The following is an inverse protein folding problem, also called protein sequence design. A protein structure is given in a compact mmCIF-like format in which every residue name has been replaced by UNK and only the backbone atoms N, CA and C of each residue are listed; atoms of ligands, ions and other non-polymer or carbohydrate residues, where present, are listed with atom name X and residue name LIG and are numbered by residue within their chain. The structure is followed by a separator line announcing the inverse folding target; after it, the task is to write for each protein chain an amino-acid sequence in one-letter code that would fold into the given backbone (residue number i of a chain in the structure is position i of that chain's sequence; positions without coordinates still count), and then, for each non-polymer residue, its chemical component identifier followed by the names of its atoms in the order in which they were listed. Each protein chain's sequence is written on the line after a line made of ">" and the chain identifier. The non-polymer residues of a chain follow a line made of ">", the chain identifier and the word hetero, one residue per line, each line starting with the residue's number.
data_IF_469293059570
#
_entry.id   IF_469293059570
#
_cell.length_a   1.000
_cell.length_b   1.000
_cell.length_c   1.000
_cell.angle_alpha   90.00
_cell.angle_beta   90.00
_cell.angle_gamma   90.00
#
_symmetry.space_group_name_H-M   'P 1'
#
loop_
_entity.id
_entity.type
_entity.pdbx_description
1 polymer ?
#
# COMPACT_ATOMS: atom_id res chain seq x y z
N UNK A 1 4.41 -6.62 -1.23
CA UNK A 1 3.24 -7.94 -1.46
C UNK A 1 3.87 -8.72 -1.80
N UNK A 2 4.51 -8.31 -3.58
CA UNK A 2 5.11 -9.25 -4.00
C UNK A 2 5.60 -10.56 -3.31
N UNK A 3 6.55 -10.07 -2.94
CA UNK A 3 7.92 -10.92 -1.80
C UNK A 3 7.20 -11.26 -0.85
N UNK A 4 5.83 -10.86 -0.06
CA UNK A 4 5.49 -11.75 0.54
C UNK A 4 4.44 -12.96 0.40
N UNK A 5 3.93 -12.64 -1.11
CA UNK A 5 3.59 -13.47 -1.54
C UNK A 5 4.74 -14.78 -2.05
N UNK A 6 5.39 -14.59 -2.88
CA UNK A 6 6.61 -15.38 -3.19
C UNK A 6 6.98 -16.08 -1.98
N UNK A 7 7.52 -15.71 -0.73
CA UNK A 7 7.82 -16.53 0.58
C UNK A 7 6.51 -17.41 0.84
N UNK A 8 5.37 -17.25 0.83
CA UNK A 8 4.17 -17.99 0.94
C UNK A 8 4.14 -18.78 -0.08
N UNK A 9 4.71 -18.97 -1.38
CA UNK A 9 4.73 -19.52 -2.41
C UNK A 9 6.04 -20.89 -2.00
N UNK A 10 6.89 -20.08 -1.95
CA UNK A 10 8.43 -21.00 -1.30
C UNK A 10 7.90 -21.79 0.13
N UNK A 11 7.43 -21.04 0.84
CA UNK A 11 6.65 -21.64 2.21
C UNK A 11 6.04 -23.45 1.25
N UNK A 12 4.94 -22.97 0.77
CA UNK A 12 3.85 -24.01 0.72
C UNK A 12 5.01 -25.00 0.11
N UNK A 13 5.79 -25.08 -1.17
CA UNK A 13 6.66 -25.61 -1.91
C UNK A 13 6.90 -26.71 -0.94
N UNK A 14 7.66 -26.07 -0.05
CA UNK A 14 8.99 -26.77 0.97
C UNK A 14 7.98 -27.40 1.84
N UNK A 15 6.48 -27.11 2.13
CA UNK A 15 5.49 -27.80 3.42
C UNK A 15 6.05 -27.10 4.87
N UNK A 16 5.90 -25.75 4.89
CA UNK A 16 6.67 -25.15 6.02
C UNK A 16 5.35 -24.16 6.22
N UNK A 17 5.37 -23.86 8.04
CA UNK A 17 4.17 -23.19 7.93
C UNK A 17 4.35 -21.73 7.96
N UNK A 18 6.20 -20.98 8.50
CA UNK A 18 6.68 -19.87 8.51
C UNK A 18 8.28 -19.74 7.83
N UNK A 19 8.91 -18.61 8.29
CA UNK A 19 9.55 -18.05 7.47
C UNK A 19 10.54 -18.92 8.55
N UNK A 20 10.92 -19.12 10.10
CA UNK A 20 11.51 -19.61 10.82
C UNK A 20 11.57 -21.31 10.26
N UNK A 21 10.64 -22.03 10.07
CA UNK A 21 10.62 -23.50 9.81
C UNK A 21 11.23 -23.31 8.27
N UNK A 22 11.10 -22.03 7.46
CA UNK A 22 11.63 -22.44 6.01
C UNK A 22 13.21 -21.92 6.57
N UNK A 23 13.72 -21.21 7.13
CA UNK A 23 15.26 -21.10 7.48
C UNK A 23 15.91 -22.25 8.49
N UNK A 24 15.10 -22.80 9.19
CA UNK A 24 15.93 -23.92 9.80
C UNK A 24 15.57 -25.46 8.71
N UNK A 25 15.23 -25.08 7.98
CA UNK A 25 15.15 -26.58 6.46
C UNK A 25 15.97 -26.38 5.37
N UNK A 26 16.59 -25.08 5.04
CA UNK A 26 17.78 -24.99 4.29
C UNK A 26 18.94 -24.95 5.22
N UNK A 27 18.87 -24.34 6.27
CA UNK A 27 20.27 -24.40 7.34
C UNK A 27 20.34 -25.82 7.25
N UNK A 28 19.51 -26.97 7.77
CA UNK A 28 19.76 -28.69 8.13
C UNK A 28 20.53 -29.13 7.05
N UNK A 29 19.54 -28.58 5.55
CA UNK A 29 20.23 -28.83 4.56
C UNK A 29 21.66 -28.57 4.28
N UNK A 30 22.03 -27.11 4.39
CA UNK A 30 23.48 -27.08 4.09
C UNK A 30 24.55 -27.31 5.11
N UNK A 31 23.88 -27.79 6.25
CA UNK A 31 24.68 -28.59 6.91
C UNK A 31 25.03 -29.68 6.95
N UNK A 32 24.42 -30.80 5.91
CA UNK A 32 24.72 -31.92 5.03
C UNK A 32 25.14 -31.82 4.20
N UNK A 33 25.47 -30.80 3.53
CA UNK A 33 25.82 -29.86 2.26
C UNK A 33 25.25 -30.54 1.15
N UNK A 34 23.74 -30.51 1.29
CA UNK A 34 23.10 -30.60 0.40
C UNK A 34 22.63 -28.94 -0.28
N UNK A 35 21.96 -28.98 -1.42
CA UNK A 35 21.45 -27.83 -1.70
C UNK A 35 20.08 -27.70 -1.97
N UNK A 36 19.32 -26.77 -1.66
CA UNK A 36 17.63 -27.26 -2.21
C UNK A 36 17.43 -26.20 -3.17
N UNK A 37 17.24 -26.67 -4.86
CA UNK A 37 17.33 -25.68 -6.13
C UNK A 37 15.71 -24.68 -5.24
N UNK A 38 16.10 -23.75 -5.95
CA UNK A 38 14.66 -22.98 -5.68
C UNK A 38 13.65 -23.26 -6.53
N UNK A 39 12.46 -24.14 -6.20
CA UNK A 39 11.02 -25.09 -7.01
C UNK A 39 10.12 -24.04 -7.70
N UNK A 40 10.45 -22.22 -7.35
CA UNK A 40 9.46 -20.88 -8.20
C UNK A 40 10.47 -20.82 -9.42
N UNK A 41 11.80 -22.06 -9.50
CA UNK A 41 12.53 -21.27 -11.22
C UNK A 41 11.79 -21.84 -12.10
N UNK A 42 11.12 -21.26 -12.91
CA UNK A 42 10.67 -21.11 -14.60
C UNK A 42 11.89 -20.70 -15.28
N UNK A 43 12.27 -21.55 -16.39
CA UNK A 43 13.27 -22.18 -17.28
C UNK A 43 12.73 -20.92 -18.31
N UNK A 44 11.66 -20.89 -19.14
CA UNK A 44 11.33 -20.03 -19.86
C UNK A 44 11.75 -18.44 -19.18
N UNK A 45 11.22 -18.13 -18.08
CA UNK A 45 11.33 -16.88 -17.57
C UNK A 45 12.96 -16.44 -17.39
N UNK A 46 13.77 -17.25 -16.62
CA UNK A 46 14.70 -16.73 -16.76
C UNK A 46 15.79 -16.92 -17.48
N UNK A 47 16.81 -16.16 -17.29
CA UNK A 47 17.88 -15.98 -18.50
C UNK A 47 18.97 -17.34 -17.76
N UNK A 48 18.93 -17.82 -17.01
CA UNK A 48 20.02 -18.90 -16.03
C UNK A 48 19.18 -20.21 -16.80
N UNK A 49 19.77 -21.06 -17.14
CA UNK A 49 20.14 -22.32 -16.97
C UNK A 49 19.77 -23.35 -16.37
N UNK A 50 20.11 -22.83 -14.53
CA UNK A 50 19.82 -23.69 -13.67
C UNK A 50 19.09 -22.93 -12.29
N UNK A 51 17.87 -23.34 -11.72
CA UNK A 51 17.33 -22.50 -10.24
C UNK A 51 18.61 -22.40 -9.31
N UNK A 52 18.80 -21.11 -8.86
CA UNK A 52 19.76 -21.00 -7.41
C UNK A 52 19.39 -21.81 -6.44
N UNK A 53 20.56 -22.25 -5.82
CA UNK A 53 20.66 -22.70 -4.13
C UNK A 53 18.89 -21.59 -3.25
N UNK A 54 18.40 -22.02 -2.70
CA UNK A 54 17.59 -21.56 -1.68
C UNK A 54 18.44 -21.39 -0.77
N UNK A 55 18.58 -19.69 -0.17
CA UNK A 55 19.09 -19.15 1.22
C UNK A 55 18.04 -18.79 2.13
N UNK A 56 18.74 -18.89 3.24
CA UNK A 56 17.97 -18.49 4.34
C UNK A 56 17.41 -17.28 4.17
N UNK A 57 15.91 -16.92 4.42
CA UNK A 57 15.14 -15.41 4.04
C UNK A 57 15.81 -14.76 5.07
N UNK A 58 16.02 -13.07 5.34
CA UNK A 58 16.24 -12.45 6.13
C UNK A 58 14.64 -11.93 6.39
N UNK A 59 14.20 -11.40 7.60
CA UNK A 59 12.77 -10.89 8.28
C UNK A 59 13.24 -9.63 7.68
N UNK A 60 11.87 -8.80 6.87
CA UNK A 60 11.68 -7.63 6.65
C UNK A 60 11.11 -7.03 7.58
N UNK A 61 11.51 -5.68 8.10
CA UNK A 61 10.52 -4.71 9.16
C UNK A 61 10.65 -3.64 8.58
N UNK A 62 9.09 -2.55 8.19
CA UNK A 62 8.70 -2.18 7.52
C UNK A 62 8.22 -0.88 8.36
N UNK A 63 9.18 0.53 8.27
CA UNK A 63 9.07 1.59 8.99
C UNK A 63 8.25 2.59 8.22
N UNK A 64 6.97 3.14 8.67
CA UNK A 64 6.13 4.18 8.02
C UNK A 64 5.94 5.28 9.07
N UNK A 65 6.91 5.51 8.96
CA UNK A 65 7.32 7.88 9.91
C UNK A 65 5.50 8.40 10.51
N UNK A 66 4.98 8.51 8.88
CA UNK A 66 3.99 9.11 9.31
C UNK A 66 2.97 8.86 8.34
N UNK A 67 2.26 7.64 8.70
CA UNK A 67 0.91 6.97 8.23
C UNK A 67 -0.31 8.04 7.93
N UNK A 68 -0.62 9.29 8.37
CA UNK A 68 -1.17 10.00 7.81
C UNK A 68 -1.37 10.16 6.28
N UNK A 69 -0.22 10.62 6.02
CA UNK A 69 0.46 11.19 4.16
C UNK A 69 -0.02 10.20 3.43
N UNK A 70 0.29 8.85 3.82
CA UNK A 70 0.18 7.96 3.26
C UNK A 70 -1.31 7.76 2.91
N UNK A 71 -2.27 7.65 4.26
CA UNK A 71 -3.78 7.95 4.07
C UNK A 71 -4.50 8.79 3.31
N UNK A 72 -3.92 10.14 3.44
CA UNK A 72 -4.51 11.18 2.78
C UNK A 72 -4.48 11.42 1.21
N UNK A 73 -3.16 10.90 0.90
CA UNK A 73 -3.04 10.98 -0.17
C UNK A 73 -2.96 9.40 -1.08
N UNK A 74 -3.81 8.11 -0.74
CA UNK A 74 -4.22 7.26 -1.49
C UNK A 74 -5.02 6.81 -1.02
N UNK A 75 -5.79 7.18 0.13
CA UNK A 75 -6.92 6.61 0.81
C UNK A 75 -7.12 5.07 1.30
N UNK A 76 -8.25 4.72 0.93
CA UNK A 76 -8.94 3.03 1.29
C UNK A 76 -8.22 2.19 0.28
N UNK A 77 -7.17 2.19 -0.55
CA UNK A 77 -6.66 1.44 -1.05
C UNK A 77 -5.09 1.30 -0.27
N UNK A 78 -4.25 1.96 -0.05
CA UNK A 78 -4.12 2.01 1.29
C UNK A 78 -4.67 1.05 2.71
N UNK A 79 -5.32 1.50 3.32
CA UNK A 79 -5.86 0.81 4.14
C UNK A 79 -5.99 -0.76 3.80
N UNK A 80 -6.74 -1.00 2.64
CA UNK A 80 -6.77 -2.65 2.21
C UNK A 80 -5.38 -2.82 2.47
N UNK A 81 -4.39 -2.62 1.69
CA UNK A 81 -3.00 -3.22 1.73
C UNK A 81 -2.33 -3.46 2.86
N UNK A 82 -2.62 -2.54 3.72
CA UNK A 82 -1.64 -2.57 5.03
C UNK A 82 -2.55 -3.74 6.01
N UNK A 83 -3.82 -3.63 5.86
CA UNK A 83 -4.61 -4.55 6.42
C UNK A 83 -4.25 -6.09 5.99
N UNK A 84 -4.42 -6.09 5.02
CA UNK A 84 -3.62 -7.25 4.03
C UNK A 84 -2.90 -7.75 4.93
N UNK A 85 -1.41 -6.95 4.74
CA UNK A 85 -0.34 -7.20 4.71
C UNK A 85 -0.02 -7.51 6.57
N UNK A 86 -0.66 -6.67 7.04
CA UNK A 86 -1.00 -7.21 8.78
C UNK A 86 -1.27 -8.63 9.14
N UNK A 87 -2.52 -8.83 8.10
CA UNK A 87 -3.01 -10.13 8.46
C UNK A 87 -1.87 -11.40 7.76
N UNK A 88 -1.12 -11.44 7.06
CA UNK A 88 -0.57 -12.28 6.44
C UNK A 88 1.34 -12.12 6.76
N UNK A 89 1.43 -10.80 6.92
CA UNK A 89 3.16 -10.60 7.30
C UNK A 89 3.96 -11.49 8.67
N UNK A 90 3.08 -11.85 9.27
CA UNK A 90 3.60 -12.50 10.62
C UNK A 90 4.18 -14.32 10.39
N UNK A 91 3.50 -14.76 9.40
CA UNK A 91 4.46 -16.35 8.90
C UNK A 91 5.29 -15.55 7.92
N UNK A 92 5.42 -14.83 6.75
CA UNK A 92 6.39 -14.30 5.89
C UNK A 92 7.15 -13.63 7.07
N UNK A 93 7.75 -13.63 7.51
CA UNK A 93 8.28 -12.72 8.44
C UNK A 93 8.48 -11.25 7.87
N UNK A 94 7.34 -10.63 7.90
CA UNK A 94 7.31 -9.28 7.94
C UNK A 94 7.08 -8.76 8.97
N UNK A 95 7.11 -7.33 9.11
CA UNK A 95 7.13 -7.04 10.15
C UNK A 95 6.64 -5.30 9.75
N UNK A 96 5.48 -4.64 10.65
CA UNK A 96 5.15 -3.41 10.24
C UNK A 96 5.75 -2.21 11.43
N UNK A 97 6.48 -1.34 11.32
CA UNK A 97 5.79 -0.31 12.55
C UNK A 97 5.05 0.92 11.78
N UNK A 98 3.97 1.41 12.28
CA UNK A 98 3.45 2.60 11.64
C UNK A 98 3.26 3.70 12.99
N UNK A 99 3.69 4.78 12.61
CA UNK A 99 3.42 6.13 13.00
C UNK A 99 2.88 7.19 12.68
N UNK A 100 2.39 8.12 13.50
CA UNK A 100 1.70 8.87 13.00
C UNK A 100 1.86 10.09 14.02
N UNK A 101 2.37 11.16 13.89
CA UNK A 101 1.59 12.51 14.84
C UNK A 101 -0.42 13.22 14.73
N UNK A 102 -0.86 12.57 14.07
CA UNK A 102 -1.90 13.36 13.14
C UNK A 102 -2.93 11.77 13.72
N UNK A 103 -3.42 11.53 14.87
CA UNK A 103 -4.28 10.41 15.69
C UNK A 103 -5.47 10.66 15.17
N UNK A 104 -6.37 10.65 13.63
CA UNK A 104 -7.48 11.07 13.97
C UNK A 104 -8.02 9.90 13.46
N UNK A 105 -9.44 9.30 13.43
CA UNK A 105 -10.46 8.52 13.10
C UNK A 105 -10.04 8.25 11.79
N UNK A 106 -9.70 8.53 10.29
CA UNK A 106 -9.70 8.75 9.67
C UNK A 106 -8.07 7.73 9.32
N UNK A 107 -7.59 8.01 9.88
CA UNK A 107 -6.13 7.39 9.56
C UNK A 107 -6.18 5.98 10.71
N UNK A 108 -6.49 6.29 12.02
CA UNK A 108 -6.13 4.94 12.62
C UNK A 108 -7.87 4.54 13.20
N UNK A 109 -8.02 4.02 11.59
CA UNK A 109 -9.22 3.32 11.09
C UNK A 109 -9.19 1.86 12.13
N UNK A 110 -11.08 1.49 12.37
CA UNK A 110 -11.48 0.15 12.97
C UNK A 110 -10.13 -1.04 12.30
N UNK A 111 -10.47 -1.18 11.00
CA UNK A 111 -9.80 -1.99 9.84
C UNK A 111 -7.85 -1.88 10.74
N UNK A 112 -7.61 -0.80 10.74
CA UNK A 112 -6.34 -0.54 11.13
C UNK A 112 -6.24 -1.36 12.44
N UNK A 113 -6.78 -0.83 13.25
CA UNK A 113 -6.83 -1.70 14.60
C UNK A 113 -7.31 -2.77 14.98
N UNK A 114 -7.95 -3.40 13.51
CA UNK A 114 -8.53 -4.96 14.26
C UNK A 114 -7.27 -5.88 13.52
N UNK A 115 -6.27 -5.15 12.50
CA UNK A 115 -5.01 -5.83 12.57
C UNK A 115 -3.62 -5.81 12.66
N UNK A 116 -3.91 -4.64 13.31
CA UNK A 116 -2.38 -4.27 14.23
C UNK A 116 -3.24 -3.78 15.58
N UNK A 117 -3.01 -5.17 16.38
CA UNK A 117 -3.16 -5.17 17.71
C UNK A 117 -2.49 -4.36 18.96
N UNK A 118 -1.29 -4.28 18.45
CA UNK A 118 0.16 -3.83 19.51
C UNK A 118 -0.05 -2.30 19.28
N UNK A 119 -0.31 -1.59 20.19
CA UNK A 119 -0.45 0.33 20.04
C UNK A 119 0.39 0.67 21.42
N UNK A 120 1.09 1.84 20.83
CA UNK A 120 1.72 2.79 21.84
C UNK A 120 1.14 4.05 21.48
N UNK A 121 0.78 4.66 22.63
CA UNK A 121 0.71 6.32 22.88
C UNK A 121 1.66 7.42 23.49
N UNK A 122 2.35 7.89 22.63
CA UNK A 122 2.98 8.87 23.72
C UNK A 122 2.03 10.08 23.94
N UNK A 123 2.83 11.08 24.87
CA UNK A 123 1.57 12.25 24.82
C UNK A 123 0.51 12.75 24.03
N UNK A 124 -0.26 13.02 24.31
CA UNK A 124 -1.17 13.56 23.26
C UNK A 124 -1.81 15.23 23.85
N UNK A 125 -2.35 15.33 22.98
CA UNK A 125 -3.06 17.33 23.74
C UNK A 125 -4.46 16.72 24.05
N UNK A 126 -5.09 16.05 23.49
CA UNK A 126 -6.66 15.59 23.92
C UNK A 126 -7.12 14.20 24.57
N UNK A 127 -8.25 13.80 25.26
CA UNK A 127 -8.45 13.00 25.71
C UNK A 127 -8.85 11.48 24.09
N UNK A 128 -9.42 13.06 23.26
CA UNK A 128 -10.46 12.21 21.84
C UNK A 128 -9.24 11.30 21.13
N UNK A 129 -8.21 12.16 21.10
CA UNK A 129 -6.59 11.28 20.68
C UNK A 129 -5.97 10.29 21.13
N UNK A 130 -6.36 10.11 22.40
CA UNK A 130 -6.14 8.85 23.21
C UNK A 130 -6.59 7.80 22.80
N UNK A 131 -8.21 7.94 22.62
CA UNK A 131 -9.32 7.19 22.35
C UNK A 131 -9.20 6.79 21.54
N UNK A 132 -8.64 7.50 20.44
CA UNK A 132 -8.79 6.95 18.95
C UNK A 132 -7.39 5.91 18.83
N UNK A 133 -6.19 6.17 19.45
CA UNK A 133 -5.38 5.02 19.65
C UNK A 133 -5.83 4.22 20.16
N UNK A 134 -5.76 4.13 21.96
CA UNK A 134 -6.20 3.34 22.36
C UNK A 134 -7.30 2.76 22.85
N UNK A 135 -8.12 3.22 22.23
CA UNK A 135 -9.94 3.27 22.59
C UNK A 135 -10.33 3.39 23.96
N UNK A 136 -8.95 4.18 24.96
CA UNK A 136 -9.21 4.55 26.24
C UNK A 136 -8.62 5.66 26.60
N UNK A 137 -9.08 6.74 27.14
CA UNK A 137 -8.00 7.64 27.71
C UNK A 137 -7.15 7.35 28.07
N UNK A 138 -6.31 8.27 29.06
CA UNK A 138 -5.22 8.27 29.69
C UNK A 138 -3.30 8.95 29.09
N UNK A 139 -3.53 8.58 27.76
CA UNK A 139 -2.30 9.80 27.11
C UNK A 139 -2.15 10.90 26.89
N UNK A 140 -3.49 11.46 27.08
CA UNK A 140 -3.75 13.27 27.71
C UNK A 140 -2.83 13.89 29.21
N UNK A 141 -2.64 12.85 29.72
CA UNK A 141 -2.39 12.50 31.07
C UNK A 141 -0.55 12.41 31.13
N UNK A 142 0.06 11.82 30.07
CA UNK A 142 1.47 11.44 30.22
C UNK A 142 2.49 12.76 30.47
N UNK A 143 3.67 13.07 30.92
CA UNK A 143 4.68 13.41 30.90
C UNK A 143 5.35 14.26 29.66
N UNK A 144 5.35 13.37 28.54
CA UNK A 144 6.18 13.35 27.35
C UNK A 144 7.41 12.74 27.90
N UNK A 145 8.87 13.03 27.25
CA UNK A 145 10.19 12.49 26.89
C UNK A 145 10.14 11.23 27.02
N UNK A 146 9.37 10.57 26.42
CA UNK A 146 9.46 9.08 25.60
C UNK A 146 8.20 8.43 27.13
N UNK A 147 7.86 8.92 28.07
CA UNK A 147 6.48 8.11 28.87
C UNK A 147 5.39 8.04 27.84
N UNK A 148 5.19 7.14 28.07
CA UNK A 148 3.92 5.94 26.73
C UNK A 148 3.23 4.79 27.38
N UNK A 149 2.02 4.85 26.92
CA UNK A 149 1.05 3.72 27.14
C UNK A 149 1.49 2.95 25.81
N UNK A 150 1.61 1.39 26.45
CA UNK A 150 1.63 0.41 25.82
C UNK A 150 0.64 -0.39 26.20
N UNK A 151 -0.37 -0.93 24.47
CA UNK A 151 -1.14 -2.00 24.70
C UNK A 151 -0.82 -3.30 24.48
N UNK A 152 -0.13 -4.22 24.68
CA UNK A 152 0.41 -5.18 24.15
C UNK A 152 -1.00 -6.07 23.26
N UNK A 153 -0.55 -7.05 22.37
CA UNK A 153 -1.76 -7.63 21.67
C UNK A 153 -2.96 -8.75 22.37
N UNK A 154 -4.10 -8.87 22.85
CA UNK A 154 -5.18 -9.56 23.57
C UNK A 154 -5.36 -9.18 24.66
N UNK A 155 -4.94 -7.77 25.33
CA UNK A 155 -5.32 -7.41 26.29
C UNK A 155 -5.61 -5.79 26.01
N UNK A 156 -6.46 -5.09 27.14
CA UNK A 156 -7.47 -4.02 27.09
C UNK A 156 -6.70 -2.99 27.88
N UNK A 157 -5.93 -3.61 28.68
CA UNK A 157 -5.30 -2.78 29.54
C UNK A 157 -4.45 -2.14 29.43
N UNK A 158 -3.83 -0.33 29.27
CA UNK A 158 -2.35 -0.63 28.70
C UNK A 158 -1.30 -0.57 30.31
N UNK A 159 0.22 -0.57 29.77
CA UNK A 159 0.93 -0.98 30.84
C UNK A 159 1.38 0.68 30.51
N UNK A 160 2.01 1.72 31.65
CA UNK A 160 2.37 2.62 31.23
C UNK A 160 4.07 2.21 31.47
N UNK A 161 4.75 3.04 30.66
CA UNK A 161 6.39 2.67 30.56
C UNK A 161 6.85 4.15 29.80
N UNK A 162 8.25 4.04 30.42
CA UNK A 162 8.98 5.17 30.43
C UNK A 162 10.17 4.73 29.50
N UNK A 163 10.18 5.65 28.19
CA UNK A 163 11.13 5.41 27.18
C UNK A 163 11.86 6.05 27.61
N UNK A 164 13.33 5.92 27.01
CA UNK A 164 14.23 6.96 27.01
C UNK A 164 14.11 8.06 25.99
N UNK A 165 14.66 9.91 26.39
CA UNK A 165 14.35 10.60 25.66
C UNK A 165 15.11 10.29 24.55
N UNK A 166 15.02 10.75 22.82
CA UNK A 166 16.30 10.12 22.05
C UNK A 166 16.29 11.99 21.42
N UNK A 167 17.83 12.56 21.81
CA UNK A 167 17.60 14.04 21.20
C UNK A 167 17.94 13.77 19.83
N UNK A 168 18.05 15.32 18.70
CA UNK A 168 18.58 14.88 17.68
C UNK A 168 19.55 14.90 17.41
N UNK A 169 20.79 15.26 18.65
CA UNK A 169 22.19 15.15 18.34
C UNK A 169 22.45 13.56 18.20
N UNK A 170 21.50 13.22 19.18
CA UNK A 170 21.72 11.32 19.38
C UNK A 170 21.70 10.91 17.92
N UNK A 171 20.18 11.71 16.99
CA UNK A 171 20.25 10.43 16.15
C UNK A 171 20.66 10.98 14.99
N UNK A 172 21.57 12.34 15.21
CA UNK A 172 22.73 12.44 13.78
C UNK A 172 23.52 11.63 13.99
N UNK A 173 24.50 11.58 15.43
CA UNK A 173 25.32 10.85 15.74
C UNK A 173 25.24 9.56 14.98
N UNK A 174 24.14 8.91 15.11
CA UNK A 174 23.80 7.15 14.76
C UNK A 174 23.52 7.45 13.44
N UNK A 175 23.22 8.03 12.84
CA UNK A 175 23.21 8.20 11.52
C UNK A 175 24.39 8.31 11.09
N UNK A 176 25.29 9.03 11.77
CA UNK A 176 26.80 9.34 10.94
C UNK A 176 27.95 7.96 11.18
N UNK A 177 27.52 7.53 12.57
CA UNK A 177 28.31 6.42 12.80
C UNK A 177 27.68 4.78 11.54
N UNK A 178 26.45 5.36 11.46
CA UNK A 178 25.81 3.70 10.13
C UNK A 178 26.40 4.05 8.49
N UNK A 179 26.54 5.65 8.46
CA UNK A 179 26.85 5.77 7.33
C UNK A 179 28.74 5.91 7.20
N UNK A 180 29.50 5.65 8.50
CA UNK A 180 31.02 5.61 7.98
C UNK A 180 31.05 3.83 7.89
N UNK A 181 29.94 3.01 8.06
CA UNK A 181 30.29 1.65 8.17
C UNK A 181 30.21 1.32 6.48
N UNK A 182 29.24 1.68 5.63
CA UNK A 182 29.33 0.97 4.04
C UNK A 182 28.96 1.96 3.77
N UNK A 183 29.16 2.15 2.25
CA UNK A 183 28.49 2.77 1.30
C UNK A 183 27.20 2.22 1.15
N UNK A 184 26.19 3.43 0.33
CA UNK A 184 24.71 2.69 0.23
C UNK A 184 24.65 1.71 -1.31
N UNK A 185 24.60 0.73 -1.01
CA UNK A 185 23.74 -0.13 -1.93
C UNK A 185 21.98 -0.18 -2.24
N UNK A 186 22.53 0.55 -3.76
CA UNK A 186 21.14 0.95 -4.15
C UNK A 186 20.68 0.41 -4.78
N UNK A 187 19.32 -0.36 -4.63
CA UNK A 187 18.36 -1.20 -6.08
C UNK A 187 18.01 -0.37 -7.44
N UNK A 188 19.33 -0.48 -8.78
CA UNK A 188 18.74 0.06 -9.57
C UNK A 188 17.20 -0.28 -9.74
N UNK A 189 16.57 0.71 -10.08
CA UNK A 189 14.94 0.60 -10.75
C UNK A 189 13.86 0.78 -9.83
N UNK A 190 13.95 0.62 -8.80
CA UNK A 190 13.10 1.22 -7.64
C UNK A 190 12.41 2.45 -7.99
N UNK A 191 12.96 3.87 -7.93
CA UNK A 191 12.90 4.86 -8.57
C UNK A 191 12.29 4.89 -10.20
N UNK A 192 12.72 4.11 -10.78
CA UNK A 192 12.18 3.95 -12.41
C UNK A 192 10.87 3.54 -12.37
N UNK A 193 9.84 5.04 -13.00
CA UNK A 193 8.62 5.09 -13.24
C UNK A 193 8.56 4.11 -14.63
N UNK A 194 7.36 3.09 -14.20
CA UNK A 194 7.96 1.99 -15.37
C UNK A 194 7.52 2.47 -16.70
N UNK A 195 8.58 2.59 -17.75
CA UNK A 195 8.17 3.12 -19.18
C UNK A 195 8.08 0.92 -19.23
N UNK A 196 6.85 0.39 -19.24
CA UNK A 196 6.49 -0.36 -20.42
C UNK A 196 6.91 -1.53 -19.78
N UNK A 197 6.39 -2.34 -19.01
CA UNK A 197 6.48 -3.64 -18.70
C UNK A 197 5.60 -4.15 -17.70
N UNK A 198 5.25 -4.97 -17.68
CA UNK A 198 3.72 -5.61 -16.61
C UNK A 198 4.47 -5.81 -15.27
N UNK A 199 5.25 -5.40 -14.83
CA UNK A 199 5.08 -5.61 -12.77
C UNK A 199 3.78 -4.65 -12.01
N UNK A 200 2.62 -4.89 -12.40
CA UNK A 200 1.60 -4.88 -11.65
C UNK A 200 1.80 -5.50 -10.91
N UNK A 201 1.83 -4.89 -9.51
CA UNK A 201 1.82 -5.97 -8.10
C UNK A 201 0.76 -6.32 -8.07
N UNK A 202 1.02 -7.84 -7.74
CA UNK A 202 -0.55 -8.58 -7.62
C UNK A 202 -0.98 -8.38 -6.47
N UNK A 203 -2.48 -8.02 -7.15
CA UNK A 203 -3.43 -6.90 -6.04
C UNK A 203 -3.48 -6.13 -5.53
N UNK A 204 -2.46 -4.72 -6.57
CA UNK A 204 -2.34 -3.69 -6.84
C UNK A 204 -3.15 -3.57 -8.18
N UNK A 205 -4.47 -3.31 -8.33
CA UNK A 205 -4.54 -2.64 -9.58
C UNK A 205 -3.83 -1.66 -9.98
N UNK A 206 -3.15 -1.09 -10.79
CA UNK A 206 -2.31 -0.05 -11.35
C UNK A 206 -3.29 1.05 -10.55
N UNK A 207 -2.59 1.69 -9.91
CA UNK A 207 -3.11 3.09 -9.48
C UNK A 207 -3.07 3.64 -11.01
N UNK A 208 -4.12 4.58 -11.46
CA UNK A 208 -4.10 4.64 -12.90
C UNK A 208 -3.75 6.00 -13.14
N UNK A 209 -2.06 6.27 -13.25
CA UNK A 209 -1.14 6.96 -13.53
C UNK A 209 -1.77 7.39 -15.07
N UNK A 210 -2.81 9.05 -15.00
CA UNK A 210 -3.83 9.22 -15.99
C UNK A 210 -3.97 8.24 -17.17
N UNK A 211 -5.17 7.60 -16.41
CA UNK A 211 -6.10 6.58 -17.41
C UNK A 211 -5.41 6.88 -19.05
N UNK A 212 -5.54 5.11 -19.01
CA UNK A 212 -5.67 4.56 -20.68
C UNK A 212 -7.03 5.36 -20.74
N UNK A 213 -7.07 6.21 -21.74
CA UNK A 213 -8.50 6.28 -22.02
C UNK A 213 -9.59 5.65 -22.09
N UNK A 214 -10.57 4.70 -21.81
CA UNK A 214 -11.43 3.75 -21.54
C UNK A 214 -11.40 3.25 -23.10
N UNK A 215 -11.38 1.87 -23.62
CA UNK A 215 -11.42 1.85 -24.87
C UNK A 215 -12.12 2.12 -25.84
N UNK A 216 -13.33 2.31 -24.97
CA UNK A 216 -14.72 2.91 -25.82
C UNK A 216 -14.66 4.49 -25.85
N UNK A 217 -13.77 5.25 -25.13
CA UNK A 217 -13.66 6.64 -24.45
C UNK A 217 -13.69 7.56 -26.03
N UNK A 218 -13.47 6.86 -27.28
CA UNK A 218 -12.90 7.90 -28.44
C UNK A 218 -14.49 7.74 -29.24
N UNK A 219 -14.94 6.70 -28.96
CA UNK A 219 -16.66 6.04 -29.16
C UNK A 219 -17.47 6.91 -28.70
N UNK A 220 -17.38 6.75 -27.48
CA UNK A 220 -18.22 7.69 -26.53
C UNK A 220 -18.19 8.97 -26.61
N UNK A 221 -16.76 9.96 -27.00
CA UNK A 221 -16.85 10.99 -27.17
C UNK A 221 -17.48 11.40 -28.86
N UNK A 222 -17.16 10.82 -29.68
CA UNK A 222 -17.99 10.79 -30.84
C UNK A 222 -19.60 10.57 -30.82
N UNK A 223 -20.12 9.96 -30.26
CA UNK A 223 -21.68 9.54 -29.78
C UNK A 223 -21.73 10.86 -28.97
N UNK A 224 -21.45 11.61 -28.01
CA UNK A 224 -21.89 12.54 -27.23
C UNK A 224 -21.65 13.86 -28.43
N UNK A 225 -20.54 13.84 -29.31
CA UNK A 225 -20.54 15.34 -30.05
C UNK A 225 -20.97 15.01 -31.14
N UNK A 226 -21.52 13.91 -31.76
CA UNK A 226 -22.49 13.88 -32.96
C UNK A 226 -24.24 13.89 -32.25
N UNK A 227 -24.04 13.62 -31.00
CA UNK A 227 -25.65 13.18 -30.64
C UNK A 227 -26.38 15.03 -29.53
N UNK A 228 -24.76 15.74 -29.63
CA UNK A 228 -24.72 17.09 -28.50
C UNK A 228 -25.56 16.92 -27.54
N UNK A 229 -25.77 15.37 -27.15
CA UNK A 229 -26.08 14.95 -25.46
C UNK A 229 -25.14 14.39 -24.56
N UNK A 230 -24.28 15.26 -23.81
CA UNK A 230 -23.95 15.02 -22.65
C UNK A 230 -24.58 14.27 -21.00
N UNK A 231 -25.32 12.81 -21.46
CA UNK A 231 -26.17 12.37 -20.88
C UNK A 231 -25.43 11.12 -20.35
N UNK A 232 -25.34 10.52 -18.83
CA UNK A 232 -24.98 8.95 -18.56
C UNK A 232 -25.88 7.69 -18.71
N UNK A 233 -27.07 8.77 -18.74
CA UNK A 233 -28.07 7.57 -19.33
C UNK A 233 -28.44 7.29 -20.63
N UNK A 234 -27.56 8.14 -21.87
CA UNK A 234 -27.87 8.37 -22.94
C UNK A 234 -26.58 7.13 -23.36
N UNK A 235 -25.52 7.80 -22.70
CA UNK A 235 -24.46 7.09 -23.18
C UNK A 235 -24.43 5.58 -23.15
N UNK A 236 -24.90 5.09 -21.97
CA UNK A 236 -25.18 4.00 -21.02
C UNK A 236 -25.41 3.08 -21.90
N UNK A 237 -26.67 3.67 -22.64
CA UNK A 237 -27.91 2.98 -23.84
C UNK A 237 -26.79 2.91 -25.09
N UNK A 238 -26.57 4.00 -25.20
CA UNK A 238 -26.02 3.61 -26.95
C UNK A 238 -24.77 3.27 -27.10
N UNK A 239 -23.48 2.65 -25.76
CA UNK A 239 -22.46 2.06 -25.78
C UNK A 239 -22.84 0.53 -25.36
N UNK A 240 -23.92 0.21 -24.19
CA UNK A 240 -24.33 -0.88 -24.10
C UNK A 240 -23.49 -1.13 -22.73
N UNK A 241 -22.97 -0.40 -21.68
CA UNK A 241 -21.83 -0.25 -20.99
C UNK A 241 -22.87 -0.45 -19.80
N UNK A 242 -22.18 -0.48 -18.28
CA UNK A 242 -22.74 -0.36 -16.96
C UNK A 242 -22.79 1.60 -16.79
N UNK A 243 -24.01 1.97 -15.79
CA UNK A 243 -23.73 3.26 -15.48
C UNK A 243 -22.69 4.10 -14.91
N UNK A 244 -21.92 3.16 -14.00
CA UNK A 244 -20.51 3.63 -13.43
C UNK A 244 -19.64 4.09 -14.86
N UNK A 245 -19.53 3.13 -15.38
CA UNK A 245 -18.69 3.43 -16.83
C UNK A 245 -18.77 4.59 -17.27
N UNK A 246 -20.07 4.67 -17.88
CA UNK A 246 -20.51 6.01 -18.81
C UNK A 246 -20.24 7.30 -18.19
N UNK A 247 -20.22 7.00 -16.67
CA UNK A 247 -20.31 8.10 -16.01
C UNK A 247 -19.02 8.93 -15.71
N UNK A 248 -17.89 7.59 -15.58
CA UNK A 248 -16.55 8.11 -15.91
C UNK A 248 -16.26 8.63 -17.13
N UNK A 249 -16.65 7.95 -18.52
CA UNK A 249 -16.44 8.88 -19.47
C UNK A 249 -16.63 10.09 -19.29
N UNK A 250 -17.96 10.39 -19.04
CA UNK A 250 -19.04 11.67 -19.04
C UNK A 250 -17.64 12.90 -18.54
N UNK A 251 -17.15 12.65 -17.12
CA UNK A 251 -16.34 13.42 -16.02
C UNK A 251 -14.77 13.35 -16.70
N UNK A 252 -14.44 12.21 -17.60
CA UNK A 252 -13.20 12.35 -18.38
C UNK A 252 -13.24 13.04 -19.68
N UNK A 253 -14.61 13.43 -19.99
CA UNK A 253 -14.94 14.71 -21.28
C UNK A 253 -14.98 15.50 -20.73
N UNK A 254 -15.29 15.92 -19.38
CA UNK A 254 -15.66 17.03 -18.86
C UNK A 254 -13.79 17.44 -18.12
N UNK A 255 -13.03 17.06 -18.24
CA UNK A 255 -11.55 17.44 -17.52
C UNK A 255 -11.16 17.80 -18.80
N UNK A 256 -11.39 17.11 -20.20
CA UNK A 256 -10.79 17.23 -21.07
C UNK A 256 -11.46 18.21 -22.05
N UNK A 257 -12.52 18.85 -21.56
CA UNK A 257 -12.82 20.23 -22.26
C UNK A 257 -14.04 19.83 -23.04
N UNK A 258 -14.10 18.60 -22.99
CA UNK A 258 -15.06 17.89 -24.55
C UNK A 258 -16.79 18.79 -24.11
N UNK A 259 -16.78 18.21 -22.80
CA UNK A 259 -18.47 18.50 -21.79
C UNK A 259 -17.80 20.01 -21.23
N UNK A 260 -19.19 20.59 -20.97
CA UNK A 260 -19.08 21.51 -19.48
C UNK A 260 -19.19 21.03 -18.22
N UNK A 261 -18.77 21.58 -17.35
CA UNK A 261 -19.50 21.28 -15.59
C UNK A 261 -20.72 21.02 -15.54
N UNK A 262 -21.14 20.47 -14.83
CA UNK A 262 -22.28 20.40 -13.88
C UNK A 262 -23.07 21.38 -13.90
N UNK A 263 -24.10 22.07 -14.70
CA UNK A 263 -24.76 23.36 -14.50
C UNK A 263 -25.84 23.14 -13.48
N UNK A 264 -26.37 23.93 -12.89
CA UNK A 264 -27.30 24.15 -11.81
C UNK A 264 -28.76 22.80 -11.96
N UNK A 265 -28.92 23.15 -13.22
CA UNK A 265 -30.29 22.08 -13.52
C UNK A 265 -29.79 20.66 -13.72
N UNK A 266 -28.41 20.40 -13.25
CA UNK A 266 -27.74 18.88 -13.24
C UNK A 266 -27.68 18.64 -15.00
N UNK A 267 -27.37 19.35 -16.16
CA UNK A 267 -27.31 19.03 -17.09
C UNK A 267 -25.44 19.42 -17.31
N UNK A 268 -25.08 18.85 -18.65
CA UNK A 268 -23.62 19.56 -19.58
C UNK A 268 -24.09 19.92 -20.22
N UNK A 269 -23.12 20.79 -21.33
CA UNK A 269 -23.78 21.04 -22.69
C UNK A 269 -22.13 20.84 -23.20
N UNK A 270 -22.48 20.29 -24.43
CA UNK A 270 -21.20 19.97 -25.34
C UNK A 270 -20.27 20.77 -25.97
N UNK A 271 -19.32 21.03 -25.73
CA UNK A 271 -18.50 22.36 -26.07
C UNK A 271 -17.61 21.95 -27.64
N UNK A 272 -17.33 20.63 -27.67
CA UNK A 272 -16.81 20.46 -28.42
C UNK A 272 -17.41 20.12 -29.68
N UNK A 273 -16.87 20.75 -31.17
CA UNK A 273 -17.52 20.68 -32.29
C UNK A 273 -17.51 18.71 -32.92
N UNK A 274 -18.60 18.85 -33.59
CA UNK A 274 -18.59 17.48 -34.32
C UNK A 274 -17.95 17.81 -35.20
N UNK A 275 -17.50 15.91 -34.89
CA UNK A 275 -16.70 15.23 -35.94
C UNK A 275 -16.79 15.47 -37.33
N UNK A 276 -15.19 15.97 -38.03
CA UNK A 276 -15.34 15.94 -39.44
C UNK A 276 -15.02 15.03 -40.01
N UNK A 277 -16.42 14.39 -40.73
CA UNK A 277 -16.52 13.56 -41.89
C UNK A 277 -15.28 13.72 -42.97
N UNK A 278 -14.29 12.77 -42.95
CA UNK A 278 -13.01 12.80 -43.80
C UNK A 278 -14.04 11.56 -44.74
#
# INVERSE_FOLDING_TARGET
>A
MAEMERRYLLMSKLKVRNISGFNAKIRDAQDRGEEIPDPLFDPMKSMEMQPEALQPLPYIVIVIDEFADMMMIVGKKVEELIARLAQKARAAGVHLVLATQRPSVDVITGLIKANIPTRVAFQVSTKIDSRTILDQGGAEQLLGYGDMLYMPPGTSMPQRIHGALVTDQEVEDVATYLKQQREPDYITGVLAEGEGGSDAIPGLEPLEAGEEADPLYDEAVKVVTESRRASISYLQRRLKVGYNRAGRMIEDMEIAGVVSPVQANGSREVIAPPPVEM
#
